data_IF_374452915214
#
_entry.id   IF_374452915214
#
_cell.length_a   1.000
_cell.length_b   1.000
_cell.length_c   1.000
_cell.angle_alpha   90.00
_cell.angle_beta   90.00
_cell.angle_gamma   90.00
#
_symmetry.space_group_name_H-M   'P 1'
#
loop_
_entity.id
_entity.type
_entity.pdbx_description
1 polymer ?
#
# COMPACT_ATOMS: atom_id res chain seq x y z
N UNK A 1 13.88 6.51 5.43
CA UNK A 1 13.90 5.40 4.63
C UNK A 1 12.60 4.73 5.32
N UNK A 2 11.95 3.83 3.96
CA UNK A 2 11.00 3.12 4.35
C UNK A 2 11.12 2.15 5.23
N UNK A 3 10.98 1.87 6.57
CA UNK A 3 11.02 0.35 6.98
C UNK A 3 9.97 -0.76 6.14
N UNK A 4 10.62 -1.44 5.75
CA UNK A 4 10.21 -2.96 5.00
C UNK A 4 10.70 -4.30 5.56
N UNK A 5 9.88 -5.14 6.17
CA UNK A 5 10.19 -6.60 6.57
C UNK A 5 9.01 -7.61 6.68
N UNK A 6 9.33 -9.14 6.67
CA UNK A 6 8.32 -10.33 6.35
C UNK A 6 7.76 -9.91 7.79
N UNK A 7 6.26 -10.16 7.80
CA UNK A 7 4.84 -10.30 8.52
C UNK A 7 5.18 -11.24 9.88
N UNK A 8 4.93 -11.10 10.46
CA UNK A 8 5.34 -12.84 11.41
C UNK A 8 3.97 -13.47 11.24
N UNK A 9 3.10 -13.11 10.89
CA UNK A 9 1.46 -13.52 10.63
C UNK A 9 0.57 -14.54 12.08
N UNK A 10 0.80 -13.67 13.38
CA UNK A 10 1.02 -13.45 14.43
C UNK A 10 -0.92 -13.09 14.70
N UNK A 11 -1.84 -13.70 14.22
CA UNK A 11 -3.45 -13.14 14.22
C UNK A 11 -3.74 -13.40 15.97
N UNK A 12 -2.48 -13.65 16.84
CA UNK A 12 -3.53 -13.33 17.95
C UNK A 12 -2.98 -11.70 18.48
N UNK A 13 -2.04 -11.34 17.94
CA UNK A 13 -1.63 -9.02 18.05
C UNK A 13 -2.70 -8.67 17.29
N UNK A 14 -3.00 -7.39 17.84
CA UNK A 14 -3.88 -6.49 16.36
C UNK A 14 -2.84 -6.56 15.55
N UNK A 15 -3.40 -6.60 14.37
CA UNK A 15 -2.70 -6.31 13.18
C UNK A 15 -2.17 -4.89 12.69
N UNK A 16 -2.52 -3.66 13.71
CA UNK A 16 -1.82 -2.38 13.75
C UNK A 16 -0.45 -2.30 14.34
N UNK A 17 -0.36 -3.52 14.92
CA UNK A 17 1.00 -4.17 15.70
C UNK A 17 1.97 -3.90 14.64
N UNK A 18 3.68 -4.17 15.02
CA UNK A 18 4.80 -4.06 13.90
C UNK A 18 4.88 -5.33 13.70
N UNK A 19 4.18 -6.63 14.20
CA UNK A 19 4.23 -7.93 13.44
C UNK A 19 5.74 -7.88 12.65
N UNK A 20 6.65 -7.61 12.85
CA UNK A 20 8.42 -8.04 12.26
C UNK A 20 8.71 -8.70 12.84
N UNK A 21 8.61 -10.26 11.67
CA UNK A 21 9.58 -11.07 12.00
C UNK A 21 11.17 -11.17 12.63
N UNK A 22 11.54 -9.94 12.08
CA UNK A 22 13.08 -10.38 11.99
C UNK A 22 13.83 -9.69 11.37
N UNK A 23 13.11 -9.90 9.97
CA UNK A 23 13.79 -10.56 8.30
C UNK A 23 13.06 -9.26 7.86
N UNK A 24 15.05 -8.08 7.39
CA UNK A 24 14.26 -7.17 6.74
C UNK A 24 14.46 -6.94 5.41
N UNK A 25 13.71 -6.32 4.53
CA UNK A 25 13.69 -6.06 2.80
C UNK A 25 13.89 -5.12 2.40
N UNK A 26 14.81 -4.87 1.69
CA UNK A 26 15.46 -4.59 1.15
C UNK A 26 14.06 -3.58 0.00
N UNK A 27 14.51 -1.91 -0.66
CA UNK A 27 14.16 -1.49 -1.47
C UNK A 27 13.90 -1.99 -3.43
N UNK A 28 15.46 -2.60 -3.13
CA UNK A 28 15.56 -3.52 -4.31
C UNK A 28 14.39 -4.76 -4.59
N UNK A 29 14.73 -4.99 -3.06
CA UNK A 29 13.18 -6.63 -2.90
C UNK A 29 12.14 -6.20 -3.72
N UNK A 30 11.58 -5.32 -2.93
CA UNK A 30 10.18 -4.36 -3.42
C UNK A 30 10.26 -3.96 -4.51
N UNK A 31 11.14 -3.30 -4.81
CA UNK A 31 11.27 -3.17 -6.84
C UNK A 31 11.12 -4.32 -7.90
N UNK A 32 12.04 -5.69 -7.40
CA UNK A 32 11.59 -7.10 -8.22
C UNK A 32 10.51 -7.34 -8.28
N UNK A 33 9.50 -7.02 -6.93
CA UNK A 33 8.15 -7.56 -6.97
C UNK A 33 7.14 -6.35 -7.78
N UNK A 34 7.84 -5.09 -8.43
CA UNK A 34 6.96 -3.74 -8.87
C UNK A 34 6.40 -2.71 -8.16
N UNK A 35 6.58 -3.02 -6.78
CA UNK A 35 6.45 -2.20 -5.65
C UNK A 35 7.40 -0.80 -5.86
N UNK A 36 7.34 -0.01 -6.00
CA UNK A 36 8.34 1.14 -6.07
C UNK A 36 7.92 2.53 -4.93
N UNK A 37 9.12 2.33 -3.92
CA UNK A 37 9.32 3.35 -3.07
C UNK A 37 9.79 4.82 -3.64
N UNK A 38 9.62 6.11 -2.95
CA UNK A 38 10.02 7.14 -3.12
C UNK A 38 10.25 7.76 -2.37
N UNK A 39 11.32 8.07 -1.49
CA UNK A 39 11.19 9.29 -0.54
C UNK A 39 11.15 10.57 -1.32
N UNK A 40 9.79 11.07 -0.91
CA UNK A 40 9.25 12.48 -1.23
C UNK A 40 9.22 13.45 -0.17
N UNK A 41 10.22 13.76 0.50
CA UNK A 41 10.40 14.74 1.85
C UNK A 41 8.91 16.38 1.91
N UNK A 42 8.73 16.50 0.34
CA UNK A 42 7.95 17.77 0.51
C UNK A 42 6.83 17.33 -1.34
N UNK A 43 5.99 18.21 -1.18
CA UNK A 43 4.79 17.80 -2.34
C UNK A 43 5.45 18.27 -3.73
N UNK A 44 6.48 19.04 -3.95
CA UNK A 44 7.20 19.30 -4.74
C UNK A 44 7.84 17.90 -5.42
N UNK A 45 8.76 17.28 -4.89
CA UNK A 45 9.23 15.80 -5.05
C UNK A 45 8.03 14.98 -5.52
N UNK A 46 7.00 15.16 -4.90
CA UNK A 46 5.90 13.46 -5.51
C UNK A 46 5.57 14.47 -6.46
N UNK A 47 5.34 15.66 -6.72
CA UNK A 47 4.53 16.67 -7.84
C UNK A 47 5.59 15.88 -9.53
N UNK A 48 7.33 15.59 -8.67
CA UNK A 48 8.08 15.54 -10.01
C UNK A 48 7.83 13.82 -10.25
N UNK A 49 7.04 13.45 -8.98
CA UNK A 49 7.10 11.86 -9.78
C UNK A 49 5.40 11.41 -10.57
N UNK A 50 4.53 12.33 -9.91
CA UNK A 50 3.78 12.36 -10.45
C UNK A 50 4.11 13.21 -12.07
N UNK A 51 4.05 13.81 -12.75
CA UNK A 51 4.35 14.29 -13.71
C UNK A 51 5.40 13.07 -14.61
N UNK A 52 6.72 12.82 -14.16
CA UNK A 52 7.41 11.36 -14.73
C UNK A 52 6.29 10.40 -15.03
N UNK A 53 5.27 9.90 -14.25
CA UNK A 53 4.37 8.68 -14.27
C UNK A 53 3.22 9.21 -15.11
N UNK A 54 2.96 10.52 -15.51
CA UNK A 54 1.66 10.99 -16.03
C UNK A 54 0.60 10.78 -15.14
N UNK A 55 0.19 10.73 -13.72
CA UNK A 55 -0.74 11.04 -12.72
C UNK A 55 -1.79 12.60 -12.89
N UNK A 56 -2.63 12.07 -13.87
CA UNK A 56 -3.33 13.69 -13.58
C UNK A 56 -4.75 14.15 -12.39
N UNK A 57 -5.00 13.03 -11.85
CA UNK A 57 -5.57 13.44 -10.61
C UNK A 57 -5.02 12.96 -9.74
N UNK A 58 -5.81 14.00 -8.05
CA UNK A 58 -5.34 13.46 -6.88
C UNK A 58 -6.37 14.07 -5.90
N UNK A 59 -6.28 13.34 -5.01
CA UNK A 59 -7.46 14.08 -3.96
C UNK A 59 -6.28 13.64 -2.55
N UNK A 60 -7.22 14.39 -1.58
CA UNK A 60 -6.60 13.88 -0.16
C UNK A 60 -7.63 12.99 0.79
N UNK A 61 -7.03 12.38 1.76
CA UNK A 61 -8.02 11.95 2.56
C UNK A 61 -7.11 11.84 4.11
N UNK A 62 -8.22 11.53 5.15
CA UNK A 62 -7.63 11.25 6.29
C UNK A 62 -8.62 10.23 7.12
N UNK A 63 -7.73 9.32 7.86
CA UNK A 63 -8.13 8.33 8.22
C UNK A 63 -7.95 8.41 9.86
N UNK A 64 -9.27 8.70 10.41
CA UNK A 64 -8.63 8.51 11.77
C UNK A 64 -10.33 8.45 12.88
N UNK A 65 -10.11 8.44 14.21
CA UNK A 65 -11.46 8.25 14.92
C UNK A 65 -11.86 9.74 14.42
N UNK A 66 -11.21 10.97 14.59
CA UNK A 66 -12.19 11.89 14.52
C UNK A 66 -12.69 11.98 12.97
N UNK A 67 -11.79 11.43 11.97
CA UNK A 67 -12.69 11.63 10.59
C UNK A 67 -13.54 10.92 10.13
N UNK A 68 -13.44 8.99 11.08
CA UNK A 68 -14.44 8.42 10.48
C UNK A 68 -15.48 8.08 11.50
N UNK A 69 -15.06 8.44 13.16
CA UNK A 69 -15.87 8.20 14.05
C UNK A 69 -15.88 6.69 14.11
N UNK A 70 -17.18 5.87 14.50
CA UNK A 70 -18.03 4.66 14.18
C UNK A 70 -17.26 3.53 13.09
N UNK A 71 -17.47 4.41 12.13
CA UNK A 71 -17.01 3.52 10.76
C UNK A 71 -15.78 3.28 10.51
N UNK A 72 -14.66 4.17 11.29
CA UNK A 72 -13.24 3.48 11.40
C UNK A 72 -12.75 1.86 11.49
N UNK A 73 -13.64 1.13 12.58
CA UNK A 73 -13.30 -0.17 12.52
C UNK A 73 -13.73 -0.92 11.02
N UNK A 74 -14.86 -1.11 10.64
CA UNK A 74 -15.50 -1.68 9.50
C UNK A 74 -14.43 -1.45 8.67
N UNK A 75 -13.81 0.19 8.23
CA UNK A 75 -13.33 0.46 7.02
C UNK A 75 -11.72 -0.28 7.31
N UNK A 76 -11.43 -0.12 8.26
CA UNK A 76 -9.69 -1.06 8.80
C UNK A 76 -10.10 -2.62 8.31
N UNK A 77 -11.06 -3.14 8.49
CA UNK A 77 -11.07 -4.28 8.33
C UNK A 77 -11.63 -4.54 6.34
N UNK A 78 -12.36 -4.02 6.08
CA UNK A 78 -12.11 -3.72 4.55
C UNK A 78 -10.91 -3.37 3.50
N UNK A 79 -9.76 -2.48 3.95
CA UNK A 79 -8.82 -2.30 4.17
C UNK A 79 -7.88 -3.50 4.06
N UNK A 80 -8.02 -3.96 5.35
CA UNK A 80 -7.15 -5.38 5.73
C UNK A 80 -7.15 -6.55 4.94
N UNK A 81 -8.34 -6.28 4.33
CA UNK A 81 -8.88 -7.70 3.60
C UNK A 81 -8.10 -7.45 2.35
N UNK A 82 -7.05 -8.96 2.27
CA UNK A 82 -5.84 -8.69 0.83
C UNK A 82 -7.01 -8.83 -0.36
N UNK A 83 -6.73 -8.37 -0.98
CA UNK A 83 -7.33 -7.44 -2.76
C UNK A 83 -6.53 -7.16 -3.22
N UNK A 84 -6.33 -7.21 -4.88
CA UNK A 84 -6.18 -6.13 -5.75
C UNK A 84 -6.80 -5.67 -6.52
N UNK A 85 -6.29 -4.33 -7.13
CA UNK A 85 -6.58 -3.60 -8.12
C UNK A 85 -6.44 -3.83 -9.36
N UNK A 86 -6.82 -3.14 -10.68
CA UNK A 86 -6.38 -3.31 -11.96
C UNK A 86 -5.74 -1.84 -12.18
N UNK A 87 -5.33 -1.00 -11.25
CA UNK A 87 -4.68 -0.14 -11.62
C UNK A 87 -4.10 0.17 -10.69
N UNK A 88 -3.15 0.94 -10.79
CA UNK A 88 -1.67 1.53 -9.69
C UNK A 88 -2.62 1.92 -8.18
N UNK A 89 -2.42 1.48 -7.31
CA UNK A 89 -2.29 1.99 -5.96
C UNK A 89 -1.03 3.05 -5.58
N UNK A 90 -1.47 4.69 -5.68
CA UNK A 90 -0.57 5.20 -5.11
C UNK A 90 -0.81 6.06 -4.32
N UNK A 91 0.32 6.05 -2.99
CA UNK A 91 -0.09 6.69 -1.84
C UNK A 91 1.40 7.60 -1.46
N UNK A 92 0.93 8.52 -1.14
CA UNK A 92 1.54 9.74 -0.65
C UNK A 92 1.24 10.24 0.71
N UNK A 93 2.39 10.05 1.71
CA UNK A 93 2.30 10.36 3.07
C UNK A 93 2.39 11.55 3.53
N UNK A 94 1.16 12.29 4.13
CA UNK A 94 1.44 13.68 3.79
C UNK A 94 1.55 14.20 5.75
N UNK A 95 0.93 13.40 6.99
CA UNK A 95 0.73 12.94 8.04
C UNK A 95 0.40 11.82 9.14
N UNK A 96 0.90 11.55 10.09
CA UNK A 96 0.43 10.11 10.39
C UNK A 96 1.25 9.11 10.02
N UNK A 97 1.06 7.75 9.73
CA UNK A 97 1.29 6.99 10.19
C UNK A 97 0.80 5.74 9.22
N UNK A 98 1.65 4.23 8.57
CA UNK A 98 0.52 3.23 8.36
C UNK A 98 1.43 2.20 7.37
N UNK A 99 0.83 0.96 7.52
CA UNK A 99 0.86 -0.07 7.39
C UNK A 99 0.12 -0.20 5.62
N UNK A 100 1.20 -0.50 4.74
CA UNK A 100 1.18 -1.46 3.66
C UNK A 100 1.41 -2.56 3.19
N UNK A 101 0.72 -3.90 3.62
CA UNK A 101 1.69 -5.43 3.49
C UNK A 101 1.35 -5.81 2.28
N UNK A 102 2.04 -6.41 1.15
CA UNK A 102 2.32 -6.93 0.07
C UNK A 102 2.42 -8.25 -0.19
N UNK A 103 1.85 -9.32 -1.19
CA UNK A 103 2.51 -10.15 -1.35
C UNK A 103 3.98 -10.04 -2.41
N UNK A 104 4.82 -11.00 -1.44
CA UNK A 104 5.83 -11.33 -2.53
C UNK A 104 5.65 -12.60 -3.31
N UNK A 105 5.67 -12.09 -4.65
CA UNK A 105 4.94 -13.14 -5.16
C UNK A 105 5.73 -14.28 -5.35
N UNK A 106 7.29 -14.49 -4.95
CA UNK A 106 7.57 -15.94 -5.49
C UNK A 106 7.85 -16.44 -4.45
N UNK A 107 7.34 -16.39 -2.86
CA UNK A 107 7.10 -16.98 -1.87
C UNK A 107 6.03 -16.64 -0.74
N UNK A 108 5.11 -15.89 -1.37
CA UNK A 108 3.55 -15.79 -1.21
C UNK A 108 3.61 -15.40 0.46
N UNK A 109 5.09 -14.97 0.77
CA UNK A 109 5.19 -14.13 2.40
C UNK A 109 4.53 -12.97 2.24
N UNK A 110 3.49 -12.61 3.17
CA UNK A 110 3.70 -10.93 3.88
C UNK A 110 4.85 -9.92 4.05
N UNK A 111 4.99 -8.88 3.30
CA UNK A 111 5.99 -8.31 3.37
C UNK A 111 5.03 -6.85 4.25
N UNK A 112 5.70 -5.98 4.81
CA UNK A 112 5.34 -4.98 5.40
C UNK A 112 5.75 -3.94 5.82
N UNK A 113 5.42 -2.77 4.86
CA UNK A 113 5.87 -1.32 4.55
C UNK A 113 5.24 -0.44 5.52
N UNK A 114 6.14 0.03 6.53
CA UNK A 114 6.08 0.87 7.00
C UNK A 114 5.75 2.58 6.13
N UNK A 115 4.98 3.34 6.33
CA UNK A 115 5.06 4.64 5.83
C UNK A 115 5.08 5.73 6.48
N UNK A 116 5.56 6.88 6.63
CA UNK A 116 5.35 8.02 7.43
C UNK A 116 5.82 8.96 6.42
N UNK A 117 5.18 10.35 7.13
CA UNK A 117 5.50 11.57 6.32
C UNK A 117 6.65 11.99 5.46
N UNK A 118 6.21 11.73 4.04
CA UNK A 118 7.05 11.99 3.17
C UNK A 118 7.51 10.62 2.27
N UNK A 119 6.84 9.76 2.79
CA UNK A 119 6.99 8.52 1.98
C UNK A 119 6.07 8.60 0.69
N UNK A 120 6.25 7.88 -0.66
CA UNK A 120 5.57 7.75 -1.59
C UNK A 120 5.65 6.32 -2.19
N UNK A 121 4.51 5.60 -2.03
CA UNK A 121 4.39 4.06 -2.50
C UNK A 121 3.29 4.19 -3.35
N UNK A 122 3.81 3.49 -4.43
CA UNK A 122 3.28 2.71 -5.67
C UNK A 122 3.18 1.47 -5.41
N UNK A 123 1.67 0.61 -5.46
CA UNK A 123 1.59 -0.69 -5.61
C UNK A 123 1.28 -0.79 -6.91
N UNK A 124 2.47 -1.74 -7.86
CA UNK A 124 1.53 -2.00 -9.55
C UNK A 124 0.41 -2.72 -9.60
N UNK A 125 -0.66 -2.57 -10.55
CA UNK A 125 -1.56 -3.39 -10.74
C UNK A 125 -1.12 -4.52 -10.95
N UNK A 126 -2.38 -5.28 -9.91
CA UNK A 126 -2.40 -7.20 -10.09
C UNK A 126 -1.77 -7.41 -9.15
N UNK A 127 -0.81 -6.86 -8.07
CA UNK A 127 -0.63 -7.05 -6.74
C UNK A 127 -1.34 -7.30 -5.54
N UNK A 128 -1.22 -8.53 -5.12
CA UNK A 128 -1.86 -8.71 -3.61
C UNK A 128 -1.36 -7.63 -2.47
N UNK A 129 -2.43 -7.12 -2.26
CA UNK A 129 -2.05 -6.13 -0.91
C UNK A 129 -3.15 -5.60 0.34
N UNK A 130 -2.71 -5.58 1.25
CA UNK A 130 -3.91 -4.86 2.21
C UNK A 130 -3.36 -3.55 3.22
N UNK A 131 -4.30 -2.98 3.56
CA UNK A 131 -3.63 -1.24 4.48
C UNK A 131 -3.98 -1.60 5.78
N UNK A 132 -3.27 -1.12 6.84
CA UNK A 132 -3.90 -0.69 8.20
C UNK A 132 -2.98 0.30 8.82
N UNK A 133 -3.74 0.92 9.60
CA UNK A 133 -3.25 2.16 10.68
C UNK A 133 -2.22 1.36 11.58
N UNK A 134 -1.22 2.14 11.83
CA UNK A 134 -0.64 1.46 13.18
C UNK A 134 -1.23 1.89 14.35
N UNK A 135 -0.87 1.84 15.69
CA UNK A 135 -1.75 2.22 16.82
C UNK A 135 -1.35 3.10 17.13
N UNK A 136 -1.19 4.34 15.96
CA UNK A 136 -1.42 5.52 16.31
C UNK A 136 -2.72 6.04 15.09
N UNK A 137 -3.39 5.19 14.95
CA UNK A 137 -4.88 5.37 14.39
C UNK A 137 -4.82 6.44 14.15
N UNK A 138 -3.57 7.42 12.88
CA UNK A 138 -3.65 8.23 12.38
C UNK A 138 -3.12 8.13 10.90
N UNK A 139 -3.70 8.39 9.94
CA UNK A 139 -3.27 9.01 8.79
C UNK A 139 -3.67 9.80 7.88
N UNK A 140 -3.08 10.68 7.27
CA UNK A 140 -3.56 11.73 5.90
C UNK A 140 -2.38 11.44 4.89
N UNK A 141 -3.42 11.18 3.88
CA UNK A 141 -2.43 10.72 2.43
C UNK A 141 -2.80 11.67 1.43
N UNK A 142 -1.64 11.67 0.49
CA UNK A 142 -2.69 12.02 -1.29
C UNK A 142 -2.50 10.87 -2.02
N UNK A 143 -4.01 11.09 -2.45
CA UNK A 143 -3.91 9.53 -3.38
C UNK A 143 -3.37 10.33 -5.06
N UNK A 144 -2.79 9.20 -5.59
CA UNK A 144 -2.56 9.80 -6.87
C UNK A 144 -2.99 8.83 -7.88
N UNK A 145 -3.76 9.02 -9.49
CA UNK A 145 -4.04 8.32 -9.90
C UNK A 145 -4.10 8.75 -11.20
N UNK A 146 -3.51 7.95 -12.62
CA UNK A 146 -3.71 8.26 -13.54
C UNK A 146 -5.09 8.58 -14.75
N UNK A 147 -6.16 8.05 -14.40
CA UNK A 147 -6.77 8.53 -14.75
C UNK A 147 -8.09 8.92 -13.61
N UNK A 148 -9.41 8.64 -13.88
CA UNK A 148 -10.46 8.87 -12.55
C UNK A 148 -10.38 7.49 -12.09
N UNK A 149 -10.61 7.41 -10.50
CA UNK A 149 -9.85 6.19 -9.78
C UNK A 149 -11.42 5.53 -9.76
N UNK A 150 -10.59 4.12 -10.42
CA UNK A 150 -11.46 2.70 -9.99
C UNK A 150 -11.40 2.33 -8.69
N UNK A 151 -12.21 2.66 -7.57
CA UNK A 151 -12.07 1.86 -6.38
C UNK A 151 -12.50 0.30 -6.08
N UNK A 152 -12.47 -0.80 -6.89
CA UNK A 152 -12.86 -1.47 -7.06
C UNK A 152 -11.47 -2.44 -6.48
N UNK A 153 -12.07 -2.85 -5.24
CA UNK A 153 -11.14 -4.02 -4.61
C UNK A 153 -11.61 -5.59 -4.99
N UNK A 154 -10.74 -6.87 -5.49
CA UNK A 154 -10.83 -7.76 -5.85
C UNK A 154 -10.38 -8.30 -5.14
N UNK A 155 -10.43 -9.43 -4.08
CA UNK A 155 -10.36 -10.29 -2.89
C UNK A 155 -9.89 -11.48 -4.15
N UNK A 156 -8.66 -12.26 -3.20
CA UNK A 156 -8.63 -13.72 -3.41
C UNK A 156 -9.04 -14.25 -3.28
N UNK A 157 -9.71 -15.80 -3.83
CA UNK A 157 -8.88 -16.28 -4.68
C UNK A 157 -9.42 -15.92 -6.27
N UNK A 158 -10.91 -14.96 -6.37
CA UNK A 158 -11.63 -14.99 -7.73
C UNK A 158 -10.61 -14.10 -8.41
N UNK A 159 -9.76 -13.14 -7.92
CA UNK A 159 -9.37 -12.38 -8.64
C UNK A 159 -7.82 -12.82 -9.38
N UNK A 160 -7.50 -14.63 -8.97
CA UNK A 160 -6.52 -15.15 -9.78
C UNK A 160 -6.73 -14.84 -10.85
N UNK A 161 -7.93 -15.23 -11.54
CA UNK A 161 -8.12 -15.42 -13.21
C UNK A 161 -8.17 -13.92 -13.51
N UNK A 162 -8.28 -13.18 -13.11
CA UNK A 162 -8.02 -11.20 -13.86
C UNK A 162 -6.68 -11.61 -14.96
N UNK A 163 -6.85 -11.23 -16.24
CA UNK A 163 -5.85 -10.81 -17.04
C UNK A 163 -4.71 -9.82 -15.94
N UNK A 164 -5.10 -8.69 -15.13
CA UNK A 164 -4.31 -8.10 -14.38
C UNK A 164 -3.26 -8.45 -13.77
N UNK A 165 -3.68 -10.00 -13.03
CA UNK A 165 -2.77 -10.48 -12.07
C UNK A 165 -1.81 -11.53 -13.21
N UNK A 166 -2.28 -11.28 -14.16
CA UNK A 166 -1.32 -12.68 -15.41
C UNK A 166 -0.21 -11.67 -15.60
N UNK A 167 -1.04 -10.31 -16.18
CA UNK A 167 -0.15 -9.22 -16.65
C UNK A 167 1.03 -8.91 -15.44
N UNK A 168 0.77 -8.58 -14.08
CA UNK A 168 1.50 -8.47 -13.19
C UNK A 168 2.70 -9.76 -12.74
N UNK A 169 2.40 -10.75 -12.64
CA UNK A 169 3.09 -11.89 -12.67
C UNK A 169 4.30 -12.06 -13.74
N UNK A 170 3.90 -11.53 -15.04
CA UNK A 170 4.51 -11.63 -16.15
C UNK A 170 5.47 -10.79 -16.27
N UNK A 171 5.36 -9.89 -15.58
CA UNK A 171 6.22 -8.32 -15.42
C UNK A 171 7.31 -8.30 -14.81
N UNK A 172 7.32 -9.06 -13.66
CA UNK A 172 7.94 -9.63 -12.48
C UNK A 172 9.24 -10.48 -12.72
N UNK A 173 10.47 -10.68 -12.54
CA UNK A 173 11.37 -10.87 -12.87
C UNK A 173 11.78 -12.24 -10.62
#
# INVERSE_FOLDING_TARGET
MVEAYYHDNDESVDFREPHNSGETVSIDQLANIGVIYKPCPTEAQMNDVAIERNYRNRDRVSISSESLGDALWPKLQAFYAEHLHEDEEIRYIEDGEGYFDVRNAVDDRWIRCKLVPGDLLILPAGIYHRFTLTTQNYVKAVRLFKDEPKWVAHGRPIADKFSIREEYLASIH
#
